data_IF_489164284303
#
_entry.id   IF_489164284303
#
_cell.length_a   1.000
_cell.length_b   1.000
_cell.length_c   1.000
_cell.angle_alpha   90.00
_cell.angle_beta   90.00
_cell.angle_gamma   90.00
#
_symmetry.space_group_name_H-M   'P 1'
#
loop_
_entity.id
_entity.type
_entity.pdbx_description
1 polymer ?
#
# COMPACT_ATOMS: atom_id res chain seq x y z
N UNK A 1 -22.15 -1.72 2.94
CA UNK A 1 -21.48 -0.29 3.36
C UNK A 1 -20.83 -0.25 4.29
N UNK A 2 -21.36 -0.16 5.19
CA UNK A 2 -20.58 -0.08 6.79
C UNK A 2 -19.51 -0.93 6.96
N UNK A 3 -19.42 -2.18 7.13
CA UNK A 3 -18.82 -3.28 7.30
C UNK A 3 -17.33 -3.44 6.47
N UNK A 4 -17.83 -2.49 5.32
CA UNK A 4 -16.10 -2.35 4.12
C UNK A 4 -15.51 -1.65 4.64
N UNK A 5 -16.44 -0.32 4.96
CA UNK A 5 -15.70 0.92 5.29
C UNK A 5 -15.02 0.62 6.76
N UNK A 6 -15.51 -0.14 8.29
CA UNK A 6 -15.04 0.30 8.99
C UNK A 6 -13.67 -0.25 8.97
N UNK A 7 -13.01 -0.67 8.79
CA UNK A 7 -11.26 -1.20 8.81
C UNK A 7 -10.58 0.27 8.20
N UNK A 8 -11.03 0.50 7.04
CA UNK A 8 -10.35 1.94 6.73
C UNK A 8 -10.45 2.95 7.65
N UNK A 9 -11.67 2.97 8.56
CA UNK A 9 -11.90 4.07 9.29
C UNK A 9 -11.18 3.77 10.62
N UNK A 10 -10.85 2.68 11.24
CA UNK A 10 -10.23 2.39 12.18
C UNK A 10 -8.80 2.67 12.18
N UNK A 11 -8.43 2.45 10.85
CA UNK A 11 -6.92 3.10 10.57
C UNK A 11 -6.95 4.36 10.03
N UNK A 12 -7.69 5.11 9.59
CA UNK A 12 -7.77 6.91 9.67
C UNK A 12 -7.48 6.96 11.13
N UNK A 13 -8.22 6.64 11.94
CA UNK A 13 -8.46 7.13 13.94
C UNK A 13 -7.16 6.98 14.18
N UNK A 14 -6.20 5.71 13.87
CA UNK A 14 -4.70 5.27 13.99
C UNK A 14 -4.14 6.61 13.44
N UNK A 15 -4.12 6.88 11.93
CA UNK A 15 -2.83 7.77 11.87
C UNK A 15 -3.37 9.14 12.33
N UNK A 16 -4.88 9.61 13.05
CA UNK A 16 -5.06 10.74 13.90
C UNK A 16 -4.29 10.65 14.80
N UNK A 17 -4.12 9.86 15.35
CA UNK A 17 -3.53 9.52 16.81
C UNK A 17 -2.16 9.53 17.05
N UNK A 18 -1.45 8.55 16.18
CA UNK A 18 -0.24 9.16 15.94
C UNK A 18 0.65 9.31 14.90
N UNK A 19 0.49 10.18 13.64
CA UNK A 19 0.76 10.93 12.71
C UNK A 19 0.23 11.96 12.50
N UNK A 20 -0.80 12.79 13.69
CA UNK A 20 -0.88 14.26 12.77
C UNK A 20 -0.40 15.15 14.04
N UNK A 21 0.83 15.62 13.46
CA UNK A 21 1.44 16.91 14.05
C UNK A 21 1.39 18.00 12.80
N UNK A 22 1.32 19.40 13.19
CA UNK A 22 1.12 20.07 12.23
C UNK A 22 2.63 20.76 11.19
N UNK A 23 4.04 20.00 12.40
CA UNK A 23 5.34 20.34 11.80
C UNK A 23 5.70 19.64 10.32
N UNK A 24 6.27 20.23 9.62
CA UNK A 24 6.96 19.59 8.05
C UNK A 24 7.13 18.28 7.67
N UNK A 25 7.59 17.57 9.18
CA UNK A 25 7.97 16.55 9.63
C UNK A 25 6.55 15.23 9.14
N UNK A 26 5.29 15.67 9.02
CA UNK A 26 4.41 15.06 9.07
C UNK A 26 3.84 14.89 7.91
N UNK A 27 4.21 15.24 6.88
CA UNK A 27 3.98 15.57 5.63
C UNK A 27 3.12 13.91 5.40
N UNK A 28 3.89 12.68 5.20
CA UNK A 28 3.79 11.45 4.73
C UNK A 28 2.30 11.56 5.51
N UNK A 29 2.23 11.14 6.63
CA UNK A 29 0.99 11.05 7.11
C UNK A 29 -0.20 11.73 7.44
N UNK A 30 -0.23 12.59 6.59
CA UNK A 30 -1.32 13.64 5.72
C UNK A 30 -1.23 12.84 4.68
N UNK A 31 -0.76 12.46 3.99
CA UNK A 31 -1.02 12.03 2.46
C UNK A 31 -1.15 10.71 2.63
N UNK A 32 -1.12 10.08 3.85
CA UNK A 32 -1.93 8.61 3.80
C UNK A 32 -3.22 8.77 4.33
N UNK A 33 -3.36 9.48 5.64
CA UNK A 33 -4.74 10.08 5.72
C UNK A 33 -5.61 10.36 4.53
N UNK A 34 -5.18 10.85 3.61
CA UNK A 34 -5.73 11.47 2.48
C UNK A 34 -5.75 10.01 1.70
N UNK A 35 -5.19 9.19 1.50
CA UNK A 35 -4.83 8.42 1.00
C UNK A 35 -6.11 7.27 1.65
N UNK A 36 -6.23 7.34 2.40
CA UNK A 36 -7.35 6.30 3.72
C UNK A 36 -8.39 6.98 2.94
N UNK A 37 -8.60 8.18 3.18
CA UNK A 37 -10.19 8.80 2.80
C UNK A 37 -10.69 8.10 1.69
N UNK A 38 -9.89 8.45 0.56
CA UNK A 38 -10.24 7.79 -0.73
C UNK A 38 -10.37 6.34 -1.11
N UNK A 39 -9.34 6.07 -0.50
CA UNK A 39 -9.74 4.26 -0.03
C UNK A 39 -11.22 4.25 0.40
N UNK A 40 -11.65 4.20 1.54
CA UNK A 40 -13.06 4.52 2.05
C UNK A 40 -14.00 4.91 1.22
N UNK A 41 -13.69 6.04 0.57
CA UNK A 41 -14.41 6.63 -0.61
C UNK A 41 -14.96 5.56 -1.98
N UNK A 42 -13.38 5.00 -2.02
CA UNK A 42 -13.54 4.02 -3.17
C UNK A 42 -14.94 2.83 -2.66
N UNK A 43 -14.09 2.06 -1.54
CA UNK A 43 -15.13 0.87 -0.82
C UNK A 43 -16.72 0.79 -0.99
N UNK A 44 -16.67 2.36 -0.61
CA UNK A 44 -18.62 2.90 -0.67
C UNK A 44 -19.04 2.85 -2.14
N UNK A 45 -17.81 3.38 -2.44
CA UNK A 45 -18.71 3.39 -3.97
C UNK A 45 -19.02 2.15 -5.00
N UNK A 46 -17.96 1.05 -4.23
CA UNK A 46 -17.85 0.05 -5.16
C UNK A 46 -18.84 -1.23 -4.72
N UNK A 47 -19.75 -0.96 -3.84
CA UNK A 47 -21.25 -1.68 -3.26
C UNK A 47 -22.20 -1.56 -4.45
N UNK A 48 -21.85 -0.16 -5.02
CA UNK A 48 -22.82 -0.52 -6.12
C UNK A 48 -22.27 -0.84 -7.72
N UNK A 49 -23.35 -1.63 -8.49
CA UNK A 49 -22.39 -2.33 -9.77
C UNK A 49 -21.98 -0.84 -10.85
N UNK A 50 -23.08 0.20 -10.53
CA UNK A 50 -23.02 1.23 -11.25
C UNK A 50 -21.90 1.97 -11.47
N UNK A 51 -21.13 2.35 -10.31
CA UNK A 51 -19.94 3.11 -9.51
C UNK A 51 -18.88 2.52 -9.23
N UNK A 52 -18.74 1.46 -9.99
CA UNK A 52 -17.61 1.18 -10.58
C UNK A 52 -16.22 1.26 -10.50
N UNK A 53 -16.30 2.37 -11.75
CA UNK A 53 -15.96 3.59 -12.72
C UNK A 53 -15.01 4.36 -11.56
N UNK A 54 -15.94 5.08 -10.52
CA UNK A 54 -15.93 6.00 -9.78
C UNK A 54 -15.11 5.57 -8.77
N UNK A 55 -15.34 4.03 -8.38
CA UNK A 55 -14.87 3.66 -7.04
C UNK A 55 -13.21 3.69 -7.49
N UNK A 56 -12.95 2.70 -8.82
CA UNK A 56 -11.69 3.02 -9.38
C UNK A 56 -10.93 3.79 -9.35
N UNK A 57 -11.82 5.26 -9.80
CA UNK A 57 -10.98 6.17 -10.12
C UNK A 57 -10.48 7.14 -8.74
N UNK A 58 -11.02 6.44 -7.47
CA UNK A 58 -11.31 6.97 -5.73
C UNK A 58 -9.84 6.07 -5.39
N UNK A 59 -9.86 4.87 -5.36
CA UNK A 59 -8.88 4.04 -5.72
C UNK A 59 -7.25 4.12 -6.25
N UNK A 60 -7.42 5.38 -7.50
CA UNK A 60 -6.25 5.88 -8.60
C UNK A 60 -6.07 6.90 -7.51
N UNK A 61 -6.73 7.85 -7.16
CA UNK A 61 -6.39 8.74 -5.79
C UNK A 61 -5.85 8.86 -4.80
N UNK A 62 -5.86 7.47 -4.51
CA UNK A 62 -5.70 7.14 -2.99
C UNK A 62 -4.01 6.66 -3.34
N UNK A 63 -3.82 5.61 -4.28
CA UNK A 63 -2.61 5.12 -4.81
C UNK A 63 -1.50 6.58 -5.14
N UNK A 64 -2.14 7.43 -5.77
CA UNK A 64 -1.30 8.74 -5.76
C UNK A 64 -1.11 9.61 -4.53
N UNK A 65 -1.67 10.03 -3.61
CA UNK A 65 -1.29 9.94 -2.74
C UNK A 65 0.10 9.13 -1.59
N UNK A 66 -0.30 7.96 -1.66
CA UNK A 66 0.98 7.15 -1.52
C UNK A 66 2.27 7.01 -2.02
N UNK A 67 1.87 7.28 -3.26
CA UNK A 67 3.04 7.25 -3.86
C UNK A 67 3.73 8.62 -3.56
N UNK A 68 2.79 9.83 -3.18
CA UNK A 68 3.58 11.23 -3.05
C UNK A 68 4.21 11.17 -1.77
N UNK A 69 3.42 9.91 -0.97
CA UNK A 69 3.88 9.86 0.74
C UNK A 69 5.17 9.19 0.84
N UNK A 70 5.55 8.39 0.03
CA UNK A 70 6.76 7.57 -0.12
C UNK A 70 7.87 8.03 -0.85
N UNK A 71 7.60 9.31 -1.53
CA UNK A 71 8.52 9.71 -2.35
C UNK A 71 9.02 9.01 -3.69
N UNK A 72 9.90 9.24 -4.32
CA UNK A 72 10.61 8.62 -5.52
C UNK A 72 11.83 8.31 -4.71
N UNK A 73 12.74 8.68 -4.19
CA UNK A 73 13.92 8.44 -3.69
C UNK A 73 14.05 7.07 -2.58
N UNK A 74 14.89 6.49 -2.36
CA UNK A 74 15.58 5.78 -3.45
C UNK A 74 14.69 5.62 -4.77
N UNK A 75 15.24 5.77 -6.01
CA UNK A 75 14.38 5.31 -6.83
C UNK A 75 14.54 3.55 -7.29
N UNK A 76 15.92 2.86 -7.36
CA UNK A 76 15.57 1.35 -7.22
C UNK A 76 14.99 0.88 -8.50
N UNK A 77 15.74 1.30 -9.54
CA UNK A 77 14.60 0.91 -11.39
C UNK A 77 14.52 -0.76 -11.51
N UNK A 78 15.37 -1.59 -10.94
CA UNK A 78 15.53 -2.90 -11.09
C UNK A 78 14.19 -3.29 -10.72
N UNK A 79 13.40 -3.29 -9.63
CA UNK A 79 12.16 -3.34 -8.75
C UNK A 79 11.45 -3.05 -9.45
N UNK A 80 11.19 -1.36 -10.11
CA UNK A 80 10.29 -1.37 -11.02
C UNK A 80 10.08 -1.60 -12.13
N UNK A 81 11.02 -1.76 -13.01
CA UNK A 81 11.04 -3.18 -13.84
C UNK A 81 10.68 -4.56 -14.03
N UNK A 82 10.87 -5.14 -13.02
CA UNK A 82 10.45 -6.19 -12.58
C UNK A 82 8.79 -6.18 -12.65
N UNK A 83 8.99 -5.51 -11.68
CA UNK A 83 6.91 -5.33 -11.09
C UNK A 83 6.22 -4.80 -12.24
N UNK A 84 6.70 -3.96 -13.12
CA UNK A 84 5.99 -3.20 -14.37
C UNK A 84 5.72 -4.89 -15.71
N UNK A 85 6.55 -5.24 -15.99
CA UNK A 85 6.95 -6.38 -16.30
C UNK A 85 5.82 -7.58 -15.68
N UNK A 86 6.24 -7.65 -15.02
CA UNK A 86 4.96 -8.59 -13.90
C UNK A 86 3.47 -8.17 -14.25
N UNK A 87 3.42 -6.98 -14.04
CA UNK A 87 1.60 -5.72 -14.28
C UNK A 87 1.39 -6.06 -15.63
N UNK A 88 2.48 -6.02 -16.47
CA UNK A 88 2.70 -5.90 -18.02
C UNK A 88 1.80 -7.83 -18.28
N UNK A 89 2.18 -8.68 -17.73
CA UNK A 89 1.88 -9.35 -18.20
C UNK A 89 0.62 -10.36 -17.57
N UNK A 90 0.09 -9.49 -16.63
CA UNK A 90 -1.46 -10.00 -15.95
C UNK A 90 -2.02 -8.68 -17.21
N UNK A 91 -1.74 -7.99 -17.22
CA UNK A 91 -2.98 -6.65 -17.99
C UNK A 91 -2.83 -7.54 -19.63
N UNK A 92 -2.20 -8.40 -20.39
CA UNK A 92 -1.85 -9.02 -21.74
C UNK A 92 -3.15 -10.26 -21.71
N UNK A 93 -3.02 -10.89 -20.41
CA UNK A 93 -4.02 -11.74 -19.82
C UNK A 93 -5.27 -11.55 -19.71
N UNK A 94 -5.75 -10.09 -18.68
CA UNK A 94 -7.10 -9.35 -18.87
C UNK A 94 -7.59 -8.52 -20.07
N UNK A 95 -6.80 -7.95 -20.97
CA UNK A 95 -7.28 -7.26 -22.42
C UNK A 95 -7.92 -7.76 -22.86
N UNK A 96 -7.92 -8.88 -23.02
CA UNK A 96 -9.05 -9.86 -24.32
C UNK A 96 -10.16 -9.72 -23.62
N UNK A 97 -11.08 -9.50 -22.92
CA UNK A 97 -11.96 -9.36 -21.83
C UNK A 97 -12.41 -8.06 -21.38
N UNK A 98 -11.59 -6.88 -21.44
CA UNK A 98 -11.70 -5.51 -21.54
C UNK A 98 -12.68 -5.04 -22.01
N UNK A 99 -13.56 -4.25 -22.02
CA UNK A 99 -14.15 -3.40 -23.12
C UNK A 99 -14.80 -2.20 -22.31
N UNK A 100 -14.81 -0.96 -23.26
CA UNK A 100 -15.48 0.10 -23.24
C UNK A 100 -13.89 1.10 -22.69
N UNK A 101 -14.41 2.15 -21.42
CA UNK A 101 -13.44 2.70 -20.61
C UNK A 101 -12.53 1.93 -19.77
N UNK A 102 -13.07 0.89 -19.62
CA UNK A 102 -12.02 -0.28 -18.93
C UNK A 102 -10.91 -0.69 -19.79
N UNK A 103 -10.69 -0.78 -20.75
CA UNK A 103 -9.47 -0.93 -22.18
C UNK A 103 -8.14 0.23 -21.50
N UNK A 104 -8.89 1.58 -21.04
CA UNK A 104 -7.90 2.18 -21.17
C UNK A 104 -7.67 2.18 -19.20
N UNK A 105 -9.17 2.68 -18.17
CA UNK A 105 -8.94 2.62 -16.84
C UNK A 105 -8.02 1.36 -16.39
N UNK A 106 -7.90 0.63 -16.50
CA UNK A 106 -7.34 -0.58 -15.86
C UNK A 106 -5.96 -0.72 -16.10
N UNK A 107 -5.28 -0.07 -17.45
CA UNK A 107 -4.08 -0.03 -17.59
C UNK A 107 -3.47 1.16 -16.84
N UNK A 108 -4.26 1.93 -16.71
CA UNK A 108 -3.58 3.50 -16.08
C UNK A 108 -3.85 3.18 -14.56
N UNK A 109 -4.78 2.56 -14.14
CA UNK A 109 -4.98 1.84 -12.67
C UNK A 109 -4.09 1.04 -12.04
N UNK A 110 -3.72 0.04 -12.86
CA UNK A 110 -2.46 -1.09 -12.73
C UNK A 110 -0.96 -0.18 -12.95
N UNK A 111 -1.02 0.68 -13.82
CA UNK A 111 0.38 1.91 -13.65
C UNK A 111 0.29 2.12 -12.27
N UNK A 112 -0.69 2.91 -11.57
CA UNK A 112 -0.61 3.92 -10.41
C UNK A 112 -0.16 2.93 -9.18
N UNK A 113 -1.45 1.71 -9.12
CA UNK A 113 -1.15 0.73 -8.19
C UNK A 113 0.61 0.04 -8.48
N UNK A 114 1.05 -0.25 -9.47
CA UNK A 114 2.42 -1.04 -10.00
C UNK A 114 3.46 0.07 -8.92
N UNK A 115 3.05 1.29 -9.03
CA UNK A 115 4.36 2.47 -8.77
C UNK A 115 3.85 2.66 -7.16
N UNK A 116 2.86 2.74 -6.76
CA UNK A 116 2.69 2.66 -5.85
C UNK A 116 3.60 1.57 -4.79
N UNK A 117 3.22 0.03 -5.35
CA UNK A 117 3.91 -1.18 -4.68
C UNK A 117 5.08 -0.88 -5.15
N UNK A 118 5.92 -0.60 -6.33
CA UNK A 118 6.98 -0.23 -6.62
C UNK A 118 7.61 0.65 -5.45
N UNK A 119 6.92 1.76 -5.04
CA UNK A 119 7.68 2.60 -3.55
C UNK A 119 7.95 1.92 -2.29
N UNK A 120 6.87 1.21 -2.25
CA UNK A 120 7.01 0.59 -0.71
C UNK A 120 8.28 -0.06 -0.78
N UNK A 121 8.85 -1.18 -1.48
CA UNK A 121 9.48 -2.01 -1.50
C UNK A 121 10.53 -1.30 -1.86
N UNK A 122 11.01 -0.41 -2.46
CA UNK A 122 12.27 0.76 -3.01
C UNK A 122 12.83 1.55 -1.92
N UNK A 123 11.70 1.76 -0.77
CA UNK A 123 12.04 2.08 0.48
C UNK A 123 12.68 0.99 1.42
N UNK A 124 12.84 0.23 1.26
CA UNK A 124 13.43 -0.77 1.69
C UNK A 124 14.63 -1.01 2.29
N UNK A 125 15.31 -0.67 2.99
CA UNK A 125 16.81 -0.71 3.38
C UNK A 125 16.86 -1.75 4.71
N UNK A 126 17.55 -2.55 4.03
CA UNK A 126 17.71 -3.83 5.21
C UNK A 126 19.23 -3.38 6.08
N UNK A 127 19.41 -2.93 5.82
CA UNK A 127 21.07 -2.27 6.89
C UNK A 127 20.50 -1.52 7.87
N UNK A 128 19.55 -0.62 7.98
CA UNK A 128 18.50 -0.12 8.88
C UNK A 128 17.78 -0.73 9.88
N UNK A 129 17.44 -1.99 9.54
CA UNK A 129 16.56 -2.70 10.33
C UNK A 129 15.56 -2.44 10.79
N UNK A 130 14.39 -1.32 10.46
CA UNK A 130 13.55 -1.03 10.51
C UNK A 130 12.44 -1.88 10.17
N UNK A 131 11.84 -2.62 10.84
CA UNK A 131 10.46 -3.53 11.20
C UNK A 131 9.59 -3.27 9.96
N UNK A 132 9.24 -1.88 10.46
CA UNK A 132 8.34 -1.28 10.04
C UNK A 132 7.98 -1.44 8.33
N UNK A 133 9.54 -1.00 7.58
CA UNK A 133 9.04 -0.75 6.64
C UNK A 133 9.21 -2.06 5.36
N UNK A 134 9.60 -2.97 6.70
CA UNK A 134 9.06 -4.60 5.93
C UNK A 134 7.78 -4.87 5.85
N UNK A 135 6.69 -4.05 6.66
CA UNK A 135 5.05 -4.18 6.93
C UNK A 135 4.67 -3.60 5.72
N UNK A 136 5.50 -2.13 5.60
CA UNK A 136 4.75 -1.19 4.50
C UNK A 136 4.96 -1.84 3.19
N UNK A 137 6.26 -2.71 2.80
CA UNK A 137 6.21 -3.50 1.91
C UNK A 137 5.61 -4.63 1.41
N UNK A 138 5.40 -5.04 2.38
CA UNK A 138 4.14 -6.20 2.07
C UNK A 138 2.74 -5.75 2.39
N UNK A 139 2.37 -4.86 3.09
CA UNK A 139 1.28 -4.25 2.76
C UNK A 139 0.88 -3.66 1.31
N UNK A 140 2.43 -2.91 0.72
CA UNK A 140 2.11 -2.61 -0.96
C UNK A 140 1.74 -3.77 -1.77
N UNK A 141 2.72 -5.23 -1.33
CA UNK A 141 2.39 -5.99 -2.16
C UNK A 141 1.19 -6.71 -2.21
N UNK A 142 0.47 -6.66 -0.35
CA UNK A 142 -0.92 -7.89 -0.62
C UNK A 142 -1.98 -6.37 -0.84
N UNK A 143 -1.72 -5.41 -1.16
CA UNK A 143 -2.51 -4.23 -2.24
C UNK A 143 -2.51 -5.01 -3.47
N UNK A 144 -1.40 -4.76 -4.23
CA UNK A 144 -1.05 -5.34 -5.57
C UNK A 144 -2.30 -6.91 -5.94
N UNK A 145 -2.15 -7.70 -4.69
CA UNK A 145 -2.42 -9.11 -4.94
C UNK A 145 -3.86 -8.94 -4.93
N UNK A 146 -4.42 -8.28 -4.02
CA UNK A 146 -5.64 -7.90 -3.96
C UNK A 146 -6.71 -7.45 -4.99
N UNK A 147 -6.33 -6.65 -6.02
CA UNK A 147 -6.71 -5.82 -6.97
C UNK A 147 -6.39 -6.88 -8.50
N UNK A 148 -5.17 -7.43 -8.03
CA UNK A 148 -4.82 -8.50 -9.65
C UNK A 148 -6.55 -9.30 -9.31
N UNK A 149 -6.31 -9.92 -7.93
CA UNK A 149 -7.57 -11.09 -7.75
C UNK A 149 -9.06 -9.91 -8.23
N UNK A 150 -9.25 -9.46 -7.70
CA UNK A 150 -10.54 -8.57 -8.03
C UNK A 150 -10.08 -8.02 -9.91
N UNK A 151 -9.56 -7.80 -10.33
CA UNK A 151 -9.50 -7.92 -11.43
C UNK A 151 -9.62 -9.31 -12.29
N UNK A 152 -8.67 -10.51 -11.92
CA UNK A 152 -9.19 -11.67 -12.46
C UNK A 152 -10.64 -11.68 -12.23
N UNK A 153 -11.39 -11.60 -11.15
CA UNK A 153 -12.57 -12.16 -10.81
C UNK A 153 -13.40 -11.40 -11.66
N UNK A 154 -13.47 -10.12 -12.04
CA UNK A 154 -14.21 -9.27 -12.86
C UNK A 154 -14.05 -9.71 -13.72
N UNK A 155 -12.94 -9.68 -15.10
CA UNK A 155 -12.56 -9.50 -16.22
C UNK A 155 -12.07 -11.16 -16.98
N UNK A 156 -11.73 -11.91 -16.08
CA UNK A 156 -11.58 -13.15 -16.84
C UNK A 156 -12.51 -14.04 -16.28
N UNK A 157 -12.27 -14.68 -14.95
CA UNK A 157 -13.28 -15.79 -14.60
C UNK A 157 -13.48 -15.74 -12.94
N UNK A 158 -14.95 -16.18 -12.53
CA UNK A 158 -15.24 -15.81 -11.69
C UNK A 158 -14.58 -16.96 -10.21
N UNK A 159 -13.33 -16.05 -9.56
CA UNK A 159 -13.36 -17.09 -8.13
C UNK A 159 -13.95 -17.43 -7.27
N UNK A 160 -13.83 -18.75 -6.95
CA UNK A 160 -14.67 -19.32 -5.81
C UNK A 160 -14.35 -18.29 -4.69
N UNK A 161 -14.90 -18.55 -3.27
CA UNK A 161 -14.36 -17.25 -2.30
C UNK A 161 -13.68 -15.99 -2.69
N UNK A 162 -13.94 -15.27 -3.96
CA UNK A 162 -12.60 -14.42 -4.10
C UNK A 162 -13.32 -12.96 -2.99
N UNK A 163 -14.08 -12.77 -2.82
CA UNK A 163 -14.30 -11.52 -1.71
C UNK A 163 -13.52 -11.89 -0.66
N UNK A 164 -13.56 -13.29 0.44
CA UNK A 164 -13.17 -13.80 1.50
C UNK A 164 -11.30 -13.05 1.00
N UNK A 165 -10.66 -13.34 0.09
CA UNK A 165 -9.35 -13.73 0.04
C UNK A 165 -8.94 -12.12 -1.01
N UNK A 166 -9.93 -11.36 -1.49
CA UNK A 166 -9.32 -9.94 -2.06
C UNK A 166 -9.95 -8.94 -0.70
N UNK A 167 -11.12 -8.98 0.07
CA UNK A 167 -11.19 -8.44 0.86
C UNK A 167 -9.84 -8.15 1.69
N UNK A 168 -9.37 -9.99 2.02
CA UNK A 168 -8.13 -9.96 3.15
C UNK A 168 -7.26 -9.38 3.18
N UNK A 169 -6.69 -9.62 1.76
CA UNK A 169 -5.26 -8.99 1.10
C UNK A 169 -5.35 -7.64 1.28
N UNK A 170 -6.54 -6.89 0.36
CA UNK A 170 -6.93 -5.48 1.02
C UNK A 170 -6.73 -4.72 1.93
N UNK A 171 -7.49 -5.33 3.45
CA UNK A 171 -6.95 -4.52 4.79
C UNK A 171 -5.92 -4.93 5.41
N UNK A 172 -5.14 -6.21 5.15
CA UNK A 172 -4.21 -6.43 5.81
C UNK A 172 -2.91 -5.36 4.80
N UNK A 173 -3.39 -5.30 3.15
CA UNK A 173 -2.62 -4.13 2.68
C UNK A 173 -2.35 -2.92 3.17
N UNK A 174 -3.48 -2.28 3.39
CA UNK A 174 -3.95 -1.23 3.96
C UNK A 174 -3.79 -0.53 5.41
N UNK A 175 -3.66 -1.98 6.05
CA UNK A 175 -2.82 -1.86 7.59
C UNK A 175 -1.17 -1.35 7.03
N UNK A 176 -0.91 -2.65 6.72
CA UNK A 176 0.45 -2.62 6.07
C UNK A 176 1.19 -0.62 5.76
N UNK A 177 0.26 -0.22 5.14
CA UNK A 177 0.40 1.41 4.55
C UNK A 177 -0.24 2.25 5.73
N UNK A 178 -0.92 1.94 6.67
CA UNK A 178 -1.16 2.89 7.89
C UNK A 178 -0.03 2.92 8.73
N UNK A 179 0.68 1.42 8.98
CA UNK A 179 1.30 1.90 9.80
C UNK A 179 2.39 2.52 9.59
N UNK A 180 3.06 2.79 8.35
CA UNK A 180 4.15 3.45 7.94
C UNK A 180 4.43 4.56 8.63
N UNK A 181 2.96 5.08 8.98
CA UNK A 181 2.96 6.39 10.05
C UNK A 181 3.83 6.54 11.19
N UNK A 182 4.22 5.66 11.41
CA UNK A 182 5.24 5.21 12.60
C UNK A 182 6.46 4.68 12.77
N UNK A 183 7.19 4.74 11.65
CA UNK A 183 8.61 5.02 10.70
C UNK A 183 8.98 6.66 11.15
N UNK A 184 8.16 7.22 11.36
CA UNK A 184 8.73 8.69 11.58
C UNK A 184 8.85 9.03 13.01
N UNK A 185 8.99 8.22 13.78
CA UNK A 185 9.05 8.31 14.86
C UNK A 185 10.98 7.31 15.10
N UNK A 186 11.51 8.05 15.77
CA UNK A 186 13.10 7.51 15.55
C UNK A 186 13.23 6.39 16.37
N UNK A 187 14.08 5.25 14.80
CA UNK A 187 14.49 3.75 16.02
C UNK A 187 15.31 4.01 16.81
N UNK A 188 14.25 3.14 18.00
CA UNK A 188 15.50 2.94 19.20
C UNK A 188 16.72 2.48 18.54
N UNK A 189 18.48 3.32 18.86
CA UNK A 189 19.55 3.27 18.43
C UNK A 189 19.94 1.76 19.60
N UNK A 190 20.27 0.41 19.10
CA UNK A 190 20.35 -0.23 20.17
C UNK A 190 21.23 0.53 21.07
N UNK A 191 21.00 -0.32 22.44
CA UNK A 191 21.49 0.60 23.71
C UNK A 191 22.87 0.54 23.54
N UNK A 192 23.83 1.51 23.88
CA UNK A 192 25.23 1.18 23.76
C UNK A 192 25.84 0.64 25.06
N UNK A 193 25.33 -0.89 25.71
CA UNK A 193 25.54 -1.20 26.85
C UNK A 193 26.49 -2.80 27.17
N UNK A 194 26.81 -2.71 26.52
CA UNK A 194 27.76 -4.07 26.41
C UNK A 194 29.15 -4.70 25.50
N UNK A 195 29.44 -3.31 25.10
CA UNK A 195 31.13 -3.36 24.61
C UNK A 195 32.39 -3.38 25.21
N UNK A 196 32.26 -2.51 26.50
CA UNK A 196 33.31 -1.99 26.88
C UNK A 196 33.31 -2.23 28.90
N UNK A 197 33.72 -3.90 28.96
CA UNK A 197 34.25 -4.45 30.43
C UNK A 197 35.38 -4.79 30.03
N UNK A 198 36.91 -4.05 30.53
CA UNK A 198 38.09 -4.27 30.58
C UNK A 198 38.26 -5.30 31.31
N UNK A 199 38.90 -6.83 31.04
CA UNK A 199 38.89 -7.80 32.02
C UNK A 199 40.59 -7.38 32.69
N UNK A 200 40.44 -6.74 33.75
CA UNK A 200 41.92 -6.58 34.38
C UNK A 200 41.23 -6.55 35.56
N UNK A 201 41.60 -7.31 36.76
CA UNK A 201 42.03 -7.60 37.84
C UNK A 201 41.57 -8.48 38.64
N UNK A 202 42.61 -9.96 38.14
CA UNK A 202 43.41 -11.07 39.46
C UNK A 202 44.30 -11.19 39.48
N UNK A 203 44.88 -10.00 40.53
CA UNK A 203 46.34 -10.33 41.19
C UNK A 203 45.86 -10.95 42.16
#
# INVERSE_FOLDING_TARGET
MLIKCLPILSLMVYVILHGISLQPKYSMSRRILLGLMFSCLGDALLVWPNYFLEGMLSFGVAQLMYISAFDLKPLNLDVGVILYVISALGLTILRRNLTGVFQVGVPIYTFLLTTMTWRTIARLDIKQGCWLRYVTCIGGILWLVSDGLLGFHLFYTPLPYSQLFIMGTYYMGQLGIALSVSEQQPCPSPSPTLVNKPAHLVQ
#
